data_IF_086793819954
#
_entry.id   IF_086793819954
#
_cell.length_a   1.000
_cell.length_b   1.000
_cell.length_c   1.000
_cell.angle_alpha   90.00
_cell.angle_beta   90.00
_cell.angle_gamma   90.00
#
_symmetry.space_group_name_H-M   'P 1'
#
loop_
_entity.id
_entity.type
_entity.pdbx_description
1 polymer ?
#
# COMPACT_ATOMS: atom_id res chain seq x y z
N UNK A 1 -72.51 1.51 3.27
CA UNK A 1 -70.93 1.56 3.86
C UNK A 1 -70.24 1.51 2.85
N UNK A 2 -69.51 2.89 2.69
CA UNK A 2 -68.14 3.11 1.71
C UNK A 2 -67.10 2.44 1.62
N UNK A 3 -66.47 1.64 1.53
CA UNK A 3 -65.21 1.06 1.95
C UNK A 3 -64.17 2.36 1.41
N UNK A 4 -63.26 3.32 2.09
CA UNK A 4 -62.18 3.69 1.25
C UNK A 4 -60.84 2.55 1.19
N UNK A 5 -60.43 2.28 0.24
CA UNK A 5 -59.02 2.08 0.28
C UNK A 5 -57.93 2.85 -0.03
N UNK A 6 -57.79 2.79 1.40
CA UNK A 6 -56.06 3.82 1.60
C UNK A 6 -55.00 2.82 0.70
N UNK A 7 -54.66 3.96 -0.56
CA UNK A 7 -53.41 3.28 -1.21
C UNK A 7 -52.15 3.86 -0.31
N UNK A 8 -51.54 3.32 0.40
CA UNK A 8 -50.19 3.53 1.09
C UNK A 8 -48.80 3.09 0.25
N UNK A 9 -48.50 4.87 -0.73
CA UNK A 9 -47.04 4.59 -1.66
C UNK A 9 -46.10 4.76 -0.27
N UNK A 10 -45.23 3.88 -0.74
CA UNK A 10 -44.20 3.55 -0.05
C UNK A 10 -43.15 4.48 -0.96
N UNK A 11 -43.26 5.45 -0.78
CA UNK A 11 -41.84 6.37 -1.48
C UNK A 11 -40.44 5.42 -1.18
N UNK A 12 -39.94 4.76 -1.72
CA UNK A 12 -38.62 4.01 -1.91
C UNK A 12 -37.84 5.21 -1.38
N UNK A 13 -37.15 5.38 -0.43
CA UNK A 13 -35.76 6.02 -0.43
C UNK A 13 -34.97 5.24 -1.12
N UNK A 14 -34.75 5.22 -1.93
CA UNK A 14 -33.06 4.87 -2.69
C UNK A 14 -32.35 5.91 -2.31
N UNK A 15 -31.53 5.30 -1.04
CA UNK A 15 -30.17 5.52 -0.88
C UNK A 15 -29.63 4.97 -1.79
N UNK A 16 -29.18 5.45 -2.61
CA UNK A 16 -28.03 5.25 -3.35
C UNK A 16 -26.73 5.22 -2.17
N UNK A 17 -26.65 3.73 -1.60
CA UNK A 17 -24.98 3.20 -0.97
C UNK A 17 -24.44 3.75 -2.01
N UNK A 18 -23.61 4.74 -2.06
CA UNK A 18 -22.47 4.59 -2.76
C UNK A 18 -21.54 3.85 -1.91
N UNK A 19 -21.39 2.66 -3.25
CA UNK A 19 -20.02 1.70 -2.23
C UNK A 19 -18.88 2.27 -2.23
N UNK A 20 -18.83 2.26 -0.72
CA UNK A 20 -17.62 2.35 -0.28
C UNK A 20 -16.61 2.36 -0.98
N UNK A 21 -15.88 2.69 -1.64
CA UNK A 21 -14.43 2.39 -2.69
C UNK A 21 -13.49 1.20 -2.35
N UNK A 22 -13.52 0.10 -2.07
CA UNK A 22 -12.41 -0.70 -1.55
C UNK A 22 -11.07 -0.49 -2.08
N UNK A 23 -10.06 -0.98 -0.83
CA UNK A 23 -8.96 -1.08 -1.24
C UNK A 23 -8.52 -2.01 -2.53
N UNK A 24 -9.19 -2.77 -3.16
CA UNK A 24 -9.12 -3.88 -4.15
C UNK A 24 -9.23 -2.91 -5.18
N UNK A 25 -10.41 -1.91 -4.90
CA UNK A 25 -10.99 -1.33 -6.27
C UNK A 25 -9.82 -0.18 -6.48
N UNK A 26 -9.21 0.61 -5.74
CA UNK A 26 -8.13 1.86 -6.05
C UNK A 26 -6.92 0.63 -6.82
N UNK A 27 -6.24 -0.82 -6.17
CA UNK A 27 -5.64 -1.68 -6.53
C UNK A 27 -5.98 -2.04 -8.37
N UNK A 28 -7.29 -2.07 -8.56
CA UNK A 28 -7.67 -2.53 -10.37
C UNK A 28 -7.43 -1.29 -10.82
N UNK A 29 -7.86 -0.20 -10.35
CA UNK A 29 -8.26 1.09 -10.97
C UNK A 29 -6.43 1.77 -11.58
N UNK A 30 -5.81 1.23 -10.80
CA UNK A 30 -4.38 1.86 -10.84
C UNK A 30 -3.58 0.56 -11.85
N UNK A 31 -4.05 -0.21 -12.09
CA UNK A 31 -3.62 -1.24 -12.03
C UNK A 31 -2.39 -2.21 -11.48
N UNK A 32 -2.21 -2.20 -9.99
CA UNK A 32 -1.08 -2.32 -9.30
C UNK A 32 -0.81 -3.64 -8.68
N UNK A 33 -2.52 -4.75 -9.05
CA UNK A 33 -2.61 -5.98 -8.59
C UNK A 33 -1.22 -6.76 -8.71
N UNK A 34 -0.30 -6.61 -9.69
CA UNK A 34 0.92 -7.12 -10.01
C UNK A 34 1.95 -7.27 -8.83
N UNK A 35 1.98 -6.21 -7.96
CA UNK A 35 2.45 -6.09 -6.44
C UNK A 35 2.58 -7.24 -5.44
N UNK A 36 1.39 -7.42 -5.59
CA UNK A 36 0.59 -8.72 -4.27
C UNK A 36 1.17 -9.60 -5.13
N UNK A 37 2.13 -9.94 -3.80
CA UNK A 37 2.28 -11.67 -3.78
C UNK A 37 3.62 -11.21 -2.77
N UNK A 38 5.23 -11.98 -2.86
CA UNK A 38 6.63 -12.09 -2.38
C UNK A 38 7.09 -11.92 -3.56
N UNK A 39 8.42 -11.18 -3.18
CA UNK A 39 9.21 -10.58 -4.04
C UNK A 39 10.57 -10.54 -2.96
N UNK A 40 12.01 -11.20 -3.66
CA UNK A 40 12.99 -11.33 -3.28
C UNK A 40 14.16 -10.59 -3.47
N UNK A 41 15.25 -10.18 -2.92
CA UNK A 41 16.45 -9.71 -4.37
C UNK A 41 17.47 -10.09 -3.46
N UNK A 42 18.90 -10.15 -3.83
CA UNK A 42 19.81 -10.29 -2.87
C UNK A 42 20.96 -8.97 -4.06
N UNK A 43 21.24 -8.14 -3.13
CA UNK A 43 22.01 -7.17 -2.85
C UNK A 43 23.08 -6.81 -2.39
N UNK A 44 24.56 -7.35 -2.70
CA UNK A 44 25.59 -7.10 -2.38
C UNK A 44 25.68 -8.42 -1.57
N UNK A 45 24.87 -9.08 -1.24
CA UNK A 45 24.78 -10.36 -0.24
C UNK A 45 24.24 -10.38 1.03
N UNK A 46 23.06 -9.47 0.65
CA UNK A 46 22.19 -8.59 1.62
C UNK A 46 21.01 -9.31 1.25
N UNK A 47 20.32 -9.98 1.88
CA UNK A 47 19.21 -10.57 1.40
C UNK A 47 17.71 -9.75 1.89
N UNK A 48 17.38 -9.57 0.84
CA UNK A 48 15.51 -8.91 0.81
C UNK A 48 14.26 -9.29 0.39
N UNK A 49 13.12 -9.73 1.48
CA UNK A 49 12.22 -9.90 1.00
C UNK A 49 11.20 -9.12 1.60
N UNK A 50 10.36 -9.17 0.62
CA UNK A 50 9.20 -8.01 0.78
C UNK A 50 7.98 -8.80 0.10
N UNK A 51 6.51 -8.60 1.10
CA UNK A 51 5.40 -9.54 0.64
C UNK A 51 4.09 -8.49 1.01
N UNK A 52 3.03 -8.51 -0.38
CA UNK A 52 1.85 -7.94 0.04
C UNK A 52 0.90 -8.96 -0.39
N UNK A 53 -0.42 -9.23 0.94
CA UNK A 53 -0.79 -10.28 0.94
C UNK A 53 -1.83 -9.24 1.99
N UNK A 54 -3.09 -10.04 0.91
CA UNK A 54 -4.41 -9.62 1.93
C UNK A 54 -4.77 -10.49 3.18
N UNK A 55 -4.58 -9.67 4.60
CA UNK A 55 -5.28 -9.63 5.56
C UNK A 55 -6.80 -9.59 6.13
N UNK A 56 -7.26 -8.71 5.55
CA UNK A 56 -8.63 -8.71 5.18
C UNK A 56 -8.77 -8.32 4.04
N UNK A 57 -9.65 -9.73 3.03
CA UNK A 57 -9.93 -9.34 1.74
C UNK A 57 -10.62 -8.00 1.29
N UNK A 58 -10.02 -7.87 0.15
CA UNK A 58 -10.24 -6.37 -0.68
C UNK A 58 -10.12 -5.18 0.54
N UNK A 59 -10.00 -5.26 1.56
CA UNK A 59 -9.92 -3.99 2.20
C UNK A 59 -8.55 -3.25 2.77
N UNK A 60 -7.96 -4.53 3.38
CA UNK A 60 -6.46 -4.49 4.03
C UNK A 60 -5.74 -5.42 3.93
N UNK A 61 -4.24 -4.80 3.01
CA UNK A 61 -3.19 -5.66 2.93
C UNK A 61 -2.14 -5.50 3.82
N UNK A 62 -1.30 -6.75 4.39
CA UNK A 62 -0.42 -6.36 4.92
C UNK A 62 1.16 -6.18 4.01
N UNK A 63 2.06 -5.46 4.87
CA UNK A 63 3.52 -5.41 4.01
C UNK A 63 4.38 -6.25 4.92
N UNK A 64 5.63 -6.94 4.85
CA UNK A 64 6.44 -7.62 5.71
C UNK A 64 7.53 -7.60 4.66
N UNK A 65 8.45 -6.78 5.02
CA UNK A 65 9.44 -6.25 4.88
C UNK A 65 10.71 -6.82 5.79
N UNK A 66 11.61 -7.84 4.93
CA UNK A 66 12.83 -8.10 5.79
C UNK A 66 14.12 -8.47 5.38
N UNK A 67 14.91 -7.72 5.93
CA UNK A 67 16.50 -7.69 5.55
C UNK A 67 17.05 -8.47 6.44
N UNK A 68 18.30 -8.62 5.92
CA UNK A 68 19.67 -9.20 7.19
C UNK A 68 19.29 -8.91 8.58
N UNK A 69 19.37 -7.16 8.87
CA UNK A 69 19.63 -6.38 9.92
C UNK A 69 18.18 -6.11 10.70
N UNK A 70 16.69 -5.87 10.06
CA UNK A 70 15.72 -5.62 10.25
C UNK A 70 14.65 -6.47 9.30
N UNK A 71 13.58 -6.18 10.07
CA UNK A 71 12.28 -7.31 9.92
C UNK A 71 10.96 -5.68 10.38
N UNK A 72 10.62 -5.83 9.27
CA UNK A 72 9.31 -4.87 9.54
C UNK A 72 7.82 -5.22 8.93
N UNK A 73 6.78 -4.95 9.75
CA UNK A 73 5.14 -5.38 9.34
C UNK A 73 4.24 -4.20 9.70
N UNK A 74 3.72 -4.08 8.16
CA UNK A 74 2.52 -2.70 8.67
C UNK A 74 1.26 -3.62 7.88
N UNK A 75 -0.18 -2.41 7.97
CA UNK A 75 -1.67 -2.92 7.22
C UNK A 75 -1.17 -1.64 6.37
N UNK A 76 -1.51 -1.54 5.39
CA UNK A 76 -2.24 -0.64 4.31
C UNK A 76 -3.30 -0.55 3.69
N UNK A 77 -4.34 0.18 4.06
CA UNK A 77 -5.82 0.55 4.08
C UNK A 77 -6.22 1.87 3.26
N UNK A 78 -7.38 1.90 3.16
CA UNK A 78 -7.97 3.27 2.62
C UNK A 78 -8.55 3.27 3.67
N UNK A 79 -8.10 5.38 3.94
CA UNK A 79 -8.66 5.91 4.79
C UNK A 79 -10.23 6.53 4.05
N UNK A 80 -11.56 5.80 4.69
CA UNK A 80 -12.94 6.53 4.19
C UNK A 80 -13.26 7.98 4.49
N UNK A 81 -12.38 8.63 5.01
CA UNK A 81 -12.72 10.06 5.04
C UNK A 81 -11.96 10.67 3.78
N UNK A 82 -10.44 10.25 3.48
CA UNK A 82 -9.90 11.33 2.60
C UNK A 82 -9.93 10.35 1.00
N UNK A 83 -9.96 9.17 1.16
CA UNK A 83 -9.72 8.10 0.02
C UNK A 83 -8.03 7.87 -0.16
N UNK A 84 -7.28 8.23 1.07
CA UNK A 84 -6.07 7.92 0.68
C UNK A 84 -5.71 6.52 1.10
N UNK A 85 -4.77 5.89 0.27
CA UNK A 85 -4.09 5.32 0.75
C UNK A 85 -3.17 4.63 1.84
N UNK A 86 -3.57 4.35 2.88
CA UNK A 86 -2.54 4.92 3.75
C UNK A 86 -1.90 3.53 4.52
N UNK A 87 -0.66 3.51 4.70
CA UNK A 87 0.05 2.21 5.51
C UNK A 87 0.50 2.66 7.13
N UNK A 88 0.45 1.73 7.79
CA UNK A 88 1.19 2.17 9.19
C UNK A 88 1.45 0.84 9.73
N UNK A 89 2.85 1.20 10.45
CA UNK A 89 3.46 -0.51 11.19
C UNK A 89 4.63 0.10 12.11
N UNK A 90 5.32 -0.78 12.33
CA UNK A 90 6.59 -0.94 13.03
C UNK A 90 7.94 -1.80 12.49
N UNK A 91 8.76 -1.66 12.92
CA UNK A 91 10.07 -2.70 12.68
C UNK A 91 10.41 -3.37 14.41
N UNK A 92 11.34 -4.58 13.84
CA UNK A 92 12.26 -5.55 14.62
C UNK A 92 12.50 -4.38 16.14
N UNK A 93 12.75 -3.48 16.18
CA UNK A 93 13.50 -2.44 17.15
C UNK A 93 12.21 -1.59 17.75
N UNK A 94 10.89 -2.04 17.56
CA UNK A 94 9.43 -1.03 17.78
C UNK A 94 9.28 0.14 16.52
N UNK A 95 9.96 0.60 16.56
CA UNK A 95 10.02 1.98 15.68
C UNK A 95 9.15 2.18 14.45
N UNK A 96 8.06 3.21 14.72
CA UNK A 96 6.93 3.34 14.25
C UNK A 96 6.94 3.50 12.63
N UNK A 97 6.71 3.48 11.89
CA UNK A 97 6.52 3.51 10.57
C UNK A 97 5.14 4.35 10.15
N UNK A 98 4.92 5.19 9.45
CA UNK A 98 3.70 5.71 8.47
C UNK A 98 3.57 6.04 6.95
N UNK A 99 2.90 5.31 6.42
CA UNK A 99 3.44 5.88 4.76
C UNK A 99 1.89 6.20 4.34
N UNK A 100 2.20 6.76 2.94
CA UNK A 100 1.41 7.21 2.19
C UNK A 100 1.81 6.80 0.98
N UNK A 101 0.32 6.08 -0.21
CA UNK A 101 0.71 5.32 -1.63
C UNK A 101 -0.14 6.59 -2.24
N UNK A 102 0.99 6.54 -3.62
CA UNK A 102 0.63 7.59 -4.84
C UNK A 102 0.90 7.76 -5.99
N UNK A 103 0.72 7.89 -7.10
CA UNK A 103 1.19 7.43 -8.03
C UNK A 103 2.85 8.78 -8.49
N UNK A 104 3.47 7.80 -9.17
CA UNK A 104 5.46 8.51 -9.48
C UNK A 104 5.18 8.47 -10.43
N UNK A 105 4.30 8.82 -11.56
CA UNK A 105 4.14 9.16 -12.82
C UNK A 105 3.10 7.56 -13.12
N UNK A 106 3.74 6.47 -13.98
CA UNK A 106 3.42 4.98 -14.04
C UNK A 106 3.83 4.14 -12.71
N UNK A 107 4.22 4.71 -12.12
CA UNK A 107 5.02 3.96 -10.80
C UNK A 107 3.36 3.74 -9.56
N UNK A 108 3.34 2.91 -8.55
CA UNK A 108 2.97 3.16 -7.42
C UNK A 108 4.44 3.37 -6.41
N UNK A 109 4.28 4.43 -6.14
CA UNK A 109 4.87 4.78 -4.59
C UNK A 109 4.43 5.09 -3.48
N UNK A 110 5.18 4.66 -2.85
CA UNK A 110 5.25 4.75 -0.94
C UNK A 110 5.94 5.40 -0.50
N UNK A 111 5.41 6.81 0.29
CA UNK A 111 6.80 7.42 1.31
C UNK A 111 6.25 6.97 2.38
N UNK A 112 7.17 6.64 2.80
CA UNK A 112 7.52 6.40 4.50
C UNK A 112 8.18 7.29 5.09
N UNK A 113 7.59 7.38 6.40
CA UNK A 113 8.23 8.11 7.19
C UNK A 113 8.25 7.29 8.98
N UNK A 114 9.81 7.23 9.67
CA UNK A 114 9.96 6.61 10.33
C UNK A 114 10.00 7.79 11.62
N UNK A 115 9.84 7.71 12.81
CA UNK A 115 10.19 8.21 13.66
C UNK A 115 11.17 7.61 14.89
N UNK A 116 12.38 7.97 15.25
CA UNK A 116 13.15 7.91 16.16
C UNK A 116 12.89 7.87 17.91
N UNK A 117 13.48 6.89 18.62
CA UNK A 117 13.79 7.11 19.71
C UNK A 117 13.79 8.57 20.07
N UNK A 118 14.63 9.34 19.63
CA UNK A 118 14.93 11.27 19.81
C UNK A 118 13.63 11.72 18.74
N UNK A 119 13.08 11.32 18.63
CA UNK A 119 11.65 12.05 18.24
C UNK A 119 12.28 12.55 16.90
N UNK A 120 13.17 12.15 15.79
CA UNK A 120 13.52 12.43 14.81
C UNK A 120 12.61 11.89 13.52
N UNK A 121 12.09 12.77 12.70
CA UNK A 121 11.91 12.11 11.52
C UNK A 121 12.39 11.87 10.44
N UNK A 122 12.51 10.16 10.19
CA UNK A 122 13.47 10.53 8.42
C UNK A 122 11.96 9.63 7.43
N UNK A 123 12.57 10.25 6.74
CA UNK A 123 11.42 10.10 4.99
C UNK A 123 12.34 9.26 4.34
N UNK A 124 11.87 8.55 3.25
CA UNK A 124 12.17 7.98 1.80
C UNK A 124 10.97 7.28 1.28
N UNK A 125 11.43 7.43 -0.19
CA UNK A 125 10.09 6.91 -0.78
C UNK A 125 10.66 5.52 -1.48
N UNK A 126 9.61 4.90 -2.22
CA UNK A 126 9.96 3.44 -2.69
C UNK A 126 8.93 3.52 -4.00
N UNK A 127 9.26 3.73 -4.85
CA UNK A 127 8.54 3.55 -6.26
C UNK A 127 8.85 1.88 -7.18
N UNK A 128 7.32 1.27 -7.15
CA UNK A 128 7.42 0.25 -7.83
C UNK A 128 7.37 0.28 -9.40
N UNK A 129 8.03 -0.55 -10.05
CA UNK A 129 7.99 -0.95 -11.48
C UNK A 129 8.13 -2.46 -12.48
N UNK A 130 6.93 -2.49 -12.67
CA UNK A 130 6.55 -3.96 -13.22
C UNK A 130 7.61 -3.98 -14.58
N UNK A 131 8.58 -4.98 -14.64
CA UNK A 131 9.11 -5.70 -15.79
C UNK A 131 8.58 -6.88 -16.36
N UNK A 132 8.39 -7.54 -15.50
CA UNK A 132 7.87 -9.04 -16.47
C UNK A 132 6.48 -9.51 -15.06
N UNK A 133 5.97 -10.68 -15.55
CA UNK A 133 5.05 -11.35 -14.16
C UNK A 133 6.26 -12.15 -12.96
N UNK A 134 7.86 -12.09 -13.24
CA UNK A 134 8.01 -12.75 -12.11
C UNK A 134 9.41 -11.66 -11.57
N UNK A 135 9.37 -10.36 -12.46
CA UNK A 135 10.29 -9.03 -11.97
C UNK A 135 9.88 -8.09 -11.26
N UNK A 136 10.28 -6.98 -10.66
CA UNK A 136 10.43 -6.18 -10.70
C UNK A 136 11.21 -4.78 -10.46
N UNK A 137 10.96 -3.78 -10.34
CA UNK A 137 11.96 -3.08 -9.72
C UNK A 137 11.73 -2.08 -8.98
N UNK A 138 12.48 -1.86 -7.69
CA UNK A 138 12.33 -0.59 -6.56
C UNK A 138 13.21 0.33 -6.80
N UNK A 139 12.58 1.37 -6.65
CA UNK A 139 13.72 2.50 -6.90
C UNK A 139 13.21 3.51 -5.50
N UNK A 140 14.07 3.72 -5.13
CA UNK A 140 14.27 4.73 -3.90
C UNK A 140 14.79 5.93 -4.27
N UNK A 141 14.18 6.70 -3.69
CA UNK A 141 13.82 8.20 -3.71
C UNK A 141 13.83 9.24 -2.33
N UNK A 142 15.14 9.97 -2.30
CA UNK A 142 15.34 10.63 -1.31
C UNK A 142 13.86 11.40 -1.20
N UNK A 143 13.16 12.18 0.34
CA UNK A 143 12.81 12.84 0.44
C UNK A 143 12.68 14.41 1.09
N UNK A 144 12.01 15.32 0.92
CA UNK A 144 12.89 16.40 1.04
C UNK A 144 12.00 16.91 2.38
N UNK A 145 11.79 18.06 3.15
CA UNK A 145 11.36 18.39 4.21
C UNK A 145 9.97 18.52 4.35
N UNK A 146 10.00 19.02 2.64
CA UNK A 146 7.91 19.24 2.55
C UNK A 146 7.37 17.97 2.54
N UNK A 147 7.63 16.44 2.27
CA UNK A 147 7.64 15.61 2.20
C UNK A 147 7.82 15.25 0.78
N UNK A 148 8.34 15.51 -0.36
CA UNK A 148 8.10 15.18 -1.54
C UNK A 148 9.61 14.51 -2.00
N UNK A 149 9.08 13.41 -2.84
CA UNK A 149 9.94 12.24 -3.75
C UNK A 149 10.57 13.14 -4.42
N UNK A 150 12.39 13.05 -4.65
CA UNK A 150 13.08 13.40 -5.25
C UNK A 150 12.49 13.25 -6.70
N UNK A 151 13.34 13.96 -7.73
CA UNK A 151 12.43 13.52 -9.39
C UNK A 151 13.38 12.40 -9.49
N UNK A 152 14.85 12.52 -8.84
CA UNK A 152 15.82 10.93 -9.54
C UNK A 152 15.49 9.78 -8.28
N UNK A 153 16.19 9.03 -8.22
CA UNK A 153 16.16 7.79 -7.63
C UNK A 153 17.70 7.98 -7.11
N UNK A 154 17.90 7.49 -5.93
CA UNK A 154 19.52 7.23 -5.27
C UNK A 154 20.14 6.24 -5.32
N UNK A 155 19.00 5.15 -5.37
CA UNK A 155 19.10 3.58 -5.86
C UNK A 155 17.99 3.14 -6.72
N UNK A 156 18.16 1.70 -7.15
CA UNK A 156 17.43 0.69 -7.82
C UNK A 156 17.86 -0.62 -7.76
N UNK A 157 16.62 -1.65 -7.30
CA UNK A 157 17.18 -3.08 -7.76
C UNK A 157 16.26 -3.73 -8.51
N UNK A 158 16.93 -4.46 -9.17
CA UNK A 158 15.39 -5.51 -9.38
C UNK A 158 14.91 -7.09 -8.28
N UNK A 159 13.73 -7.04 -8.04
CA UNK A 159 13.53 -8.55 -7.44
C UNK A 159 12.51 -9.11 -7.89
N UNK A 160 12.46 -10.58 -7.32
CA UNK A 160 12.03 -11.29 -8.05
C UNK A 160 11.05 -11.96 -7.37
N UNK A 161 9.97 -12.65 -7.87
CA UNK A 161 8.81 -13.54 -7.41
C UNK A 161 9.58 -14.60 -6.46
N UNK A 162 8.96 -14.63 -5.23
CA UNK A 162 9.30 -15.53 -4.45
C UNK A 162 8.56 -16.65 -4.42
N UNK A 163 8.75 -17.95 -5.11
CA UNK A 163 8.16 -19.46 -5.52
C UNK A 163 7.50 -19.71 -4.37
N UNK A 164 6.42 -20.14 -4.37
CA UNK A 164 5.67 -20.66 -3.15
C UNK A 164 6.13 -21.69 -3.11
N UNK A 165 6.44 -22.45 -2.15
CA UNK A 165 6.94 -24.04 -1.81
C UNK A 165 5.58 -24.63 -2.01
N UNK A 166 5.24 -25.62 -2.57
CA UNK A 166 4.04 -26.46 -2.82
C UNK A 166 4.37 -27.30 -1.51
#
# INVERSE_FOLDING_TARGET
>A
MKKLLTVLAIVGMAFSAQAQTSLADRINENQTDWLLGAWEADIDGNTLSLSYKWVVKDHVVASHLKTNDNESYSLIGLNPKTGEIEQTGYDSQGKKSTGKWGPKGEMPMVILTSVSDTDEKRSMAVAFRKIDGNNIEAQIFEVDASGNAGDFSSFSFEMKRKKEKK
#
